data_IF_705222145830
#
_entry.id   IF_705222145830
#
_cell.length_a   1.000
_cell.length_b   1.000
_cell.length_c   1.000
_cell.angle_alpha   90.00
_cell.angle_beta   90.00
_cell.angle_gamma   90.00
#
_symmetry.space_group_name_H-M   'P 1'
#
loop_
_entity.id
_entity.type
_entity.pdbx_description
1 polymer ?
#
# COMPACT_ATOMS: atom_id res chain seq x y z
N UNK A 1 51.39 41.05 35.27
CA UNK A 1 51.34 39.48 36.17
C UNK A 1 49.70 39.60 35.99
N UNK A 2 48.69 40.15 36.24
CA UNK A 2 47.58 40.44 35.88
C UNK A 2 47.19 40.33 34.41
N UNK A 3 47.75 40.86 34.05
CA UNK A 3 47.00 41.04 32.14
C UNK A 3 47.41 39.76 31.42
N UNK A 4 48.95 39.00 31.50
CA UNK A 4 49.17 38.20 31.20
C UNK A 4 48.03 36.94 31.46
N UNK A 5 47.41 36.69 32.48
CA UNK A 5 46.67 35.82 33.28
C UNK A 5 45.19 35.92 32.55
N UNK A 6 44.97 37.39 32.29
CA UNK A 6 43.52 37.34 31.61
C UNK A 6 44.02 37.15 29.88
N UNK A 7 44.89 37.29 29.30
CA UNK A 7 45.28 37.36 28.31
C UNK A 7 45.52 35.80 27.52
N UNK A 8 45.51 34.93 28.64
CA UNK A 8 45.95 33.13 28.66
C UNK A 8 44.22 32.54 28.56
N UNK A 9 43.78 33.41 29.61
CA UNK A 9 42.36 32.81 29.35
C UNK A 9 41.30 33.41 28.22
N UNK A 10 41.77 34.40 27.84
CA UNK A 10 40.91 34.74 26.51
C UNK A 10 40.99 33.65 25.54
N UNK A 11 42.88 33.16 24.83
CA UNK A 11 43.21 32.38 24.31
C UNK A 11 42.25 30.98 24.57
N UNK A 12 42.59 30.96 25.52
CA UNK A 12 41.57 28.86 25.97
C UNK A 12 40.37 29.49 25.87
N UNK A 13 39.65 30.20 25.93
CA UNK A 13 38.01 30.62 25.32
C UNK A 13 38.20 30.56 24.25
N UNK A 14 38.45 30.90 23.48
CA UNK A 14 38.51 30.89 22.08
C UNK A 14 38.99 29.39 21.02
N UNK A 15 40.27 28.97 22.19
CA UNK A 15 40.38 28.06 21.62
C UNK A 15 38.92 26.73 21.85
N UNK A 16 38.79 26.70 22.94
CA UNK A 16 37.69 25.74 23.36
C UNK A 16 36.52 26.09 22.81
N UNK A 17 35.97 27.54 22.29
CA UNK A 17 34.69 27.89 21.34
C UNK A 17 34.72 27.15 20.03
N UNK A 18 36.48 27.27 19.20
CA UNK A 18 36.95 26.87 18.50
C UNK A 18 36.26 25.27 17.89
N UNK A 19 37.06 24.11 18.66
CA UNK A 19 36.79 22.85 19.35
C UNK A 19 35.17 22.42 19.26
N UNK A 20 34.51 23.57 19.67
CA UNK A 20 33.04 23.26 19.69
C UNK A 20 32.17 23.64 18.53
N UNK A 21 32.64 24.19 18.06
CA UNK A 21 32.08 24.39 16.80
C UNK A 21 33.06 23.19 15.47
N UNK A 22 34.03 23.01 15.42
CA UNK A 22 34.47 22.00 14.91
C UNK A 22 33.68 20.71 14.86
N UNK A 23 33.66 20.18 16.55
CA UNK A 23 32.97 19.65 17.05
C UNK A 23 31.32 19.20 16.22
N UNK A 24 30.64 20.55 16.54
CA UNK A 24 29.59 20.62 16.41
C UNK A 24 29.00 20.75 14.42
N UNK A 25 30.39 21.05 13.79
CA UNK A 25 30.37 21.12 12.40
C UNK A 25 30.77 19.74 11.84
N UNK A 26 30.94 18.87 12.61
CA UNK A 26 31.47 17.35 12.10
C UNK A 26 29.95 17.14 11.78
N UNK A 27 29.71 16.93 9.92
CA UNK A 27 28.46 16.04 9.54
C UNK A 27 28.97 14.44 9.68
N UNK A 28 27.95 13.79 10.13
CA UNK A 28 28.02 12.65 10.46
C UNK A 28 28.02 12.23 9.25
N UNK A 29 29.00 11.98 8.29
CA UNK A 29 29.27 11.29 6.96
C UNK A 29 29.18 9.55 7.52
N UNK A 30 27.83 9.06 7.15
CA UNK A 30 27.51 7.54 7.31
C UNK A 30 28.50 6.93 6.09
N UNK A 31 29.69 6.58 6.85
CA UNK A 31 30.41 5.87 5.24
C UNK A 31 29.14 4.68 5.03
N UNK A 32 29.66 4.30 4.23
CA UNK A 32 28.63 3.16 3.61
C UNK A 32 26.93 3.07 3.47
N UNK A 33 26.55 4.27 3.76
CA UNK A 33 25.53 4.50 3.41
C UNK A 33 25.01 5.53 2.51
N UNK A 34 25.60 5.74 1.38
CA UNK A 34 25.44 6.84 0.53
C UNK A 34 24.33 6.73 -0.44
N UNK A 35 23.90 5.47 -0.44
CA UNK A 35 22.46 5.07 -0.95
C UNK A 35 21.18 4.92 -0.55
N UNK A 36 21.65 5.57 0.79
CA UNK A 36 20.36 4.79 2.01
C UNK A 36 21.03 4.22 3.11
N UNK A 37 19.75 4.34 4.23
CA UNK A 37 20.19 3.57 5.47
C UNK A 37 19.25 2.22 5.56
N UNK A 38 18.38 2.41 4.80
CA UNK A 38 17.45 1.28 4.38
C UNK A 38 18.17 0.02 4.73
N UNK A 39 17.89 -0.93 5.97
CA UNK A 39 18.10 -2.03 5.73
C UNK A 39 16.94 -3.17 5.98
N UNK A 40 17.26 -4.63 5.56
CA UNK A 40 16.16 -5.60 5.76
C UNK A 40 15.53 -5.50 7.23
N UNK A 41 14.46 -5.53 7.43
CA UNK A 41 14.09 -5.14 9.07
C UNK A 41 13.30 -6.90 9.66
N UNK A 42 14.03 -7.62 10.56
CA UNK A 42 13.08 -8.60 10.94
C UNK A 42 11.57 -8.45 10.85
N UNK A 43 11.25 -9.92 10.70
CA UNK A 43 9.29 -9.93 10.78
C UNK A 43 9.05 -9.87 12.32
N UNK A 44 9.78 -10.03 12.93
CA UNK A 44 8.85 -9.65 14.76
C UNK A 44 8.82 -8.03 14.78
N UNK A 45 9.93 -7.31 14.11
CA UNK A 45 10.28 -6.12 14.50
C UNK A 45 9.23 -5.45 13.75
N UNK A 46 9.09 -5.82 12.21
CA UNK A 46 7.65 -5.61 11.66
C UNK A 46 6.36 -5.40 12.06
N UNK A 47 6.32 -6.56 12.65
CA UNK A 47 4.81 -7.08 13.10
C UNK A 47 4.62 -6.67 13.97
N UNK A 48 5.62 -6.32 15.65
CA UNK A 48 5.51 -5.48 16.72
C UNK A 48 5.18 -3.75 16.38
N UNK A 49 5.23 -3.43 14.87
CA UNK A 49 5.32 -1.88 14.89
C UNK A 49 4.12 -1.73 14.12
N UNK A 50 3.55 -2.77 13.18
CA UNK A 50 2.27 -2.61 12.10
C UNK A 50 1.51 -3.27 12.39
N UNK A 51 1.47 -4.60 13.23
CA UNK A 51 0.51 -5.16 13.37
C UNK A 51 -0.36 -4.86 14.21
N UNK A 52 -1.80 -5.05 14.19
CA UNK A 52 -3.02 -5.05 14.64
C UNK A 52 -3.15 -5.89 15.85
N UNK A 53 -3.63 -5.99 17.30
CA UNK A 53 -4.05 -6.77 18.12
C UNK A 53 -4.88 -7.64 17.88
N UNK A 54 -6.19 -7.45 16.93
CA UNK A 54 -7.19 -8.13 16.45
C UNK A 54 -6.53 -8.68 14.96
N UNK A 55 -6.13 -10.57 15.08
CA UNK A 55 -6.10 -11.07 14.04
C UNK A 55 -6.23 -10.80 12.76
N UNK A 56 -7.89 -10.73 12.75
CA UNK A 56 -8.81 -10.88 11.54
C UNK A 56 -8.41 -8.70 11.40
N UNK A 57 -8.13 -8.14 12.04
CA UNK A 57 -7.83 -6.87 11.36
C UNK A 57 -6.39 -6.30 10.51
N UNK A 58 -5.89 -7.35 10.21
CA UNK A 58 -4.70 -7.86 9.55
C UNK A 58 -4.52 -8.16 8.06
N UNK A 59 -3.75 -7.93 7.20
CA UNK A 59 -3.14 -8.02 5.61
C UNK A 59 -2.04 -9.28 5.93
N UNK A 60 -2.30 -10.44 5.29
CA UNK A 60 -1.24 -11.27 5.46
C UNK A 60 -0.49 -11.14 4.00
N UNK A 61 0.93 -10.79 4.63
CA UNK A 61 1.96 -10.99 3.33
C UNK A 61 2.50 -12.00 3.24
N UNK A 62 3.04 -12.40 4.40
CA UNK A 62 3.91 -14.05 4.03
C UNK A 62 3.35 -14.43 5.47
N UNK A 63 4.08 -16.17 5.79
CA UNK A 63 3.53 -16.85 6.97
C UNK A 63 3.80 -16.17 7.98
N UNK A 64 5.14 -15.27 7.81
CA UNK A 64 5.49 -14.42 9.23
C UNK A 64 5.34 -12.84 9.15
N UNK A 65 4.59 -12.37 8.50
CA UNK A 65 4.60 -10.59 8.07
C UNK A 65 2.89 -10.38 7.75
N UNK A 66 2.60 -9.78 9.07
CA UNK A 66 1.44 -9.12 9.20
C UNK A 66 1.12 -8.04 9.28
N UNK A 67 0.31 -7.16 9.03
CA UNK A 67 0.13 -5.48 8.78
C UNK A 67 -1.48 -5.08 9.06
N UNK A 68 -1.80 -4.21 10.13
CA UNK A 68 -2.74 -3.85 10.26
C UNK A 68 -3.41 -3.45 8.85
N UNK A 69 -4.77 -3.35 8.80
CA UNK A 69 -5.89 -2.80 7.70
C UNK A 69 -5.74 -1.44 8.16
N UNK A 70 -5.69 -0.77 8.85
CA UNK A 70 -6.12 0.69 9.78
C UNK A 70 -4.57 1.49 8.97
N UNK A 71 -4.77 1.97 7.83
CA UNK A 71 -3.57 2.77 7.15
C UNK A 71 -3.22 4.25 8.08
N UNK A 72 -4.14 4.51 8.38
CA UNK A 72 -4.21 5.77 9.38
C UNK A 72 -3.28 5.46 10.90
N UNK A 73 -3.78 4.59 11.46
CA UNK A 73 -2.31 4.15 12.68
C UNK A 73 -0.84 3.99 12.44
N UNK A 74 -0.72 3.38 11.00
CA UNK A 74 0.38 3.16 10.75
C UNK A 74 1.63 3.72 9.56
N UNK A 75 0.35 4.64 8.93
CA UNK A 75 0.97 5.42 7.64
C UNK A 75 1.75 4.81 6.46
N UNK A 76 1.00 3.65 6.39
CA UNK A 76 1.98 2.65 5.48
C UNK A 76 0.60 2.44 4.17
N UNK A 77 1.05 2.36 2.67
CA UNK A 77 0.55 1.57 1.74
C UNK A 77 0.55 0.23 2.27
N UNK A 78 -1.08 -0.25 2.27
CA UNK A 78 -1.01 -1.87 2.27
C UNK A 78 -0.97 -2.49 0.37
N UNK A 79 -0.60 -1.68 -0.75
CA UNK A 79 -0.36 -1.71 -2.38
C UNK A 79 0.73 -3.22 -2.08
N UNK A 80 0.50 -4.09 -2.55
CA UNK A 80 1.11 -5.14 -2.53
C UNK A 80 1.42 -5.80 -4.07
N UNK A 81 2.41 -6.49 -4.41
CA UNK A 81 3.16 -6.63 -5.98
C UNK A 81 3.57 -8.43 -5.13
N UNK A 82 2.79 -8.83 -5.76
CA UNK A 82 3.11 -10.89 -5.80
C UNK A 82 3.90 -11.24 -7.11
N UNK A 83 5.35 -11.49 -7.32
CA UNK A 83 5.56 -11.75 -8.14
C UNK A 83 5.93 -13.34 -8.27
N UNK A 84 5.65 -13.89 -9.19
CA UNK A 84 6.43 -16.04 -9.18
C UNK A 84 5.88 -16.20 -10.48
N UNK A 85 6.68 -17.37 -11.22
CA UNK A 85 5.95 -17.73 -11.98
C UNK A 85 4.78 -18.20 -11.97
N UNK A 86 4.38 -19.36 -13.18
CA UNK A 86 2.93 -20.42 -13.24
C UNK A 86 3.29 -21.54 -12.05
N UNK A 87 2.32 -21.71 -11.36
CA UNK A 87 2.51 -22.58 -10.43
C UNK A 87 3.39 -22.28 -9.07
N UNK A 88 3.75 -21.12 -8.85
CA UNK A 88 4.27 -20.73 -7.54
C UNK A 88 3.48 -20.94 -6.34
N UNK A 89 1.85 -20.61 -6.67
CA UNK A 89 1.46 -20.55 -5.36
C UNK A 89 0.66 -19.10 -5.16
N UNK A 90 1.09 -18.20 -6.40
CA UNK A 90 0.37 -16.65 -5.64
C UNK A 90 -1.05 -16.76 -4.91
N UNK A 91 -1.89 -17.61 -6.25
CA UNK A 91 -2.95 -17.91 -5.68
C UNK A 91 -3.30 -18.05 -4.44
N UNK A 92 -2.99 -19.30 -4.09
CA UNK A 92 -2.47 -20.27 -3.15
C UNK A 92 -2.73 -19.44 -1.93
N UNK A 93 -1.46 -19.38 -1.97
CA UNK A 93 -0.71 -19.22 -0.58
C UNK A 93 -0.67 -17.12 -0.04
N UNK A 94 -1.25 -16.78 -1.17
CA UNK A 94 -1.95 -15.44 -0.71
C UNK A 94 -2.65 -14.65 -1.47
N UNK A 95 -3.00 -14.52 -2.26
CA UNK A 95 -4.72 -14.20 -2.86
C UNK A 95 -6.14 -15.33 -1.81
N UNK A 96 -5.54 -16.63 -1.88
CA UNK A 96 -6.55 -16.92 -1.03
C UNK A 96 -6.62 -17.36 0.37
N UNK A 97 -5.79 -16.77 1.19
CA UNK A 97 -5.31 -16.88 2.51
C UNK A 97 -5.97 -15.26 2.56
N UNK A 98 -5.57 -14.22 2.04
CA UNK A 98 -6.39 -12.56 2.30
C UNK A 98 -8.39 -13.11 2.06
N UNK A 99 -8.56 -13.47 1.18
CA UNK A 99 -10.17 -13.63 1.01
C UNK A 99 -10.50 -14.28 2.43
N UNK A 100 -9.66 -15.15 2.45
CA UNK A 100 -10.05 -16.29 3.95
C UNK A 100 -10.41 -15.83 5.09
N UNK A 101 -9.44 -14.66 5.42
CA UNK A 101 -10.01 -13.56 6.70
C UNK A 101 -10.99 -12.99 6.90
N UNK A 102 -11.47 -12.68 5.63
CA UNK A 102 -13.02 -12.20 5.94
C UNK A 102 -13.56 -11.02 6.31
N UNK A 103 -12.11 -10.04 6.37
CA UNK A 103 -12.09 -8.94 6.94
C UNK A 103 -12.73 -7.88 6.53
N UNK A 104 -12.94 -7.65 5.38
CA UNK A 104 -13.00 -6.41 4.31
C UNK A 104 -14.12 -6.75 3.22
N UNK A 105 -14.11 -5.53 2.32
CA UNK A 105 -15.09 -6.09 1.17
C UNK A 105 -13.59 -5.98 -0.14
N UNK A 106 -14.37 -7.00 -1.13
CA UNK A 106 -13.18 -7.35 -1.78
C UNK A 106 -13.99 -7.29 -2.94
N UNK A 107 -12.68 -6.89 -4.16
CA UNK A 107 -13.01 -6.68 -5.47
C UNK A 107 -11.68 -7.60 -5.96
N UNK A 108 -11.96 -8.80 -6.77
CA UNK A 108 -11.31 -9.86 -7.03
C UNK A 108 -11.35 -10.31 -8.45
N UNK A 109 -10.52 -9.98 -9.50
CA UNK A 109 -10.49 -10.49 -10.95
C UNK A 109 -10.17 -12.25 -10.98
N UNK A 110 -10.64 -12.74 -10.83
CA UNK A 110 -10.21 -14.33 -11.01
C UNK A 110 -10.67 -15.04 -12.55
N UNK A 111 -9.78 -14.72 -13.02
CA UNK A 111 -9.53 -15.68 -14.74
C UNK A 111 -10.01 -16.57 -14.87
N UNK A 112 -10.16 -17.54 -14.21
CA UNK A 112 -10.39 -19.01 -14.01
C UNK A 112 -11.42 -19.43 -12.93
N UNK A 113 -11.98 -18.97 -12.41
CA UNK A 113 -13.12 -18.62 -11.01
C UNK A 113 -12.60 -20.03 -10.39
N UNK A 114 -11.37 -20.03 -9.99
CA UNK A 114 -11.02 -20.76 -9.39
C UNK A 114 -10.88 -20.33 -7.65
N UNK A 115 -11.04 -19.04 -7.53
CA UNK A 115 -10.85 -18.18 -6.07
C UNK A 115 -12.31 -18.28 -5.44
N UNK A 116 -13.30 -18.18 -6.74
CA UNK A 116 -14.80 -18.20 -6.64
C UNK A 116 -15.40 -19.35 -6.08
N UNK A 117 -14.69 -20.35 -6.53
CA UNK A 117 -15.34 -22.04 -6.25
C UNK A 117 -14.72 -22.41 -4.86
N UNK A 118 -13.58 -21.90 -4.19
CA UNK A 118 -12.88 -22.02 -3.32
C UNK A 118 -13.39 -21.52 -2.21
N UNK A 119 -13.96 -20.41 -2.55
CA UNK A 119 -14.57 -18.94 -1.30
C UNK A 119 -15.32 -19.08 -1.22
N UNK A 120 -16.33 -18.74 -2.11
CA UNK A 120 -17.71 -18.43 -2.17
C UNK A 120 -18.24 -18.69 -1.66
N UNK A 121 -18.69 -20.37 -1.07
CA UNK A 121 -19.31 -20.99 -0.09
C UNK A 121 -19.18 -20.07 1.00
N UNK A 122 -17.69 -20.62 2.23
CA UNK A 122 -17.45 -20.12 2.95
C UNK A 122 -17.83 -17.97 3.46
N UNK A 123 -17.24 -17.25 2.16
CA UNK A 123 -17.54 -15.94 2.41
C UNK A 123 -19.10 -15.61 2.32
N UNK A 124 -20.15 -16.41 1.77
CA UNK A 124 -21.55 -16.26 1.64
C UNK A 124 -21.67 -16.55 3.53
N UNK A 125 -21.24 -17.73 3.87
CA UNK A 125 -21.22 -18.26 5.43
C UNK A 125 -21.12 -16.76 6.26
N UNK A 126 -19.94 -16.33 5.85
CA UNK A 126 -19.56 -15.25 7.24
C UNK A 126 -20.46 -13.94 6.70
N UNK A 127 -21.73 -13.89 5.66
CA UNK A 127 -22.75 -12.87 5.37
C UNK A 127 -21.63 -11.96 4.56
N UNK A 128 -21.40 -12.58 3.23
CA UNK A 128 -21.53 -11.35 2.44
C UNK A 128 -22.00 -11.41 0.67
N UNK A 129 -22.21 -10.43 0.51
CA UNK A 129 -22.90 -10.70 -0.64
C UNK A 129 -22.03 -10.69 -1.96
N UNK A 130 -22.37 -11.48 -2.54
CA UNK A 130 -21.67 -12.28 -3.36
C UNK A 130 -21.61 -11.82 -5.16
N UNK A 131 -21.15 -10.36 -5.47
CA UNK A 131 -21.95 -10.34 -6.96
C UNK A 131 -20.85 -10.81 -7.72
N UNK A 132 -21.00 -11.72 -9.08
CA UNK A 132 -20.21 -12.55 -10.49
C UNK A 132 -20.47 -11.51 -11.21
N UNK A 133 -19.25 -11.12 -12.15
CA UNK A 133 -19.51 -10.69 -13.46
C UNK A 133 -18.84 -12.07 -14.24
N UNK A 134 -19.23 -12.52 -15.12
CA UNK A 134 -18.81 -13.91 -16.21
C UNK A 134 -18.81 -13.29 -17.15
N UNK A 135 -18.03 -13.16 -17.63
CA UNK A 135 -17.41 -11.80 -19.61
C UNK A 135 -17.75 -13.27 -20.40
N UNK A 136 -17.35 -15.05 -20.26
CA UNK A 136 -17.34 -15.94 -20.74
C UNK A 136 -18.77 -16.19 -20.80
N UNK A 137 -19.42 -16.54 -19.59
CA UNK A 137 -21.34 -17.25 -19.64
C UNK A 137 -21.85 -15.92 -19.00
N UNK A 138 -22.35 -15.11 -19.98
CA UNK A 138 -23.18 -13.85 -19.59
C UNK A 138 -24.11 -14.29 -19.12
N UNK A 139 -24.98 -15.41 -19.24
CA UNK A 139 -25.81 -16.03 -18.57
C UNK A 139 -25.79 -15.98 -17.16
N UNK A 140 -24.44 -16.33 -16.70
CA UNK A 140 -24.38 -16.78 -15.83
C UNK A 140 -23.79 -15.52 -14.20
N UNK A 141 -24.03 -14.29 -14.77
CA UNK A 141 -23.54 -12.90 -14.74
C UNK A 141 -24.52 -12.51 -13.95
N UNK A 142 -24.17 -11.52 -13.05
CA UNK A 142 -25.15 -11.03 -12.00
C UNK A 142 -25.21 -9.71 -12.75
N UNK A 143 -26.59 -9.08 -13.18
CA UNK A 143 -26.89 -7.47 -13.76
C UNK A 143 -26.25 -6.45 -13.08
N UNK A 144 -25.57 -5.42 -13.77
CA UNK A 144 -24.93 -4.60 -13.03
C UNK A 144 -26.12 -2.98 -13.90
N UNK A 145 -26.73 -2.84 -13.12
CA UNK A 145 -27.27 -1.07 -13.37
C UNK A 145 -26.36 0.03 -13.05
N UNK A 146 -25.67 0.48 -13.62
CA UNK A 146 -24.95 2.00 -13.16
C UNK A 146 -25.79 3.32 -13.19
N UNK A 147 -26.70 3.57 -13.15
CA UNK A 147 -27.69 4.51 -13.03
C UNK A 147 -28.25 4.07 -11.64
N UNK A 148 -28.96 3.12 -11.03
CA UNK A 148 -29.20 2.84 -9.79
C UNK A 148 -27.84 3.53 -8.93
N UNK A 149 -26.83 3.97 -9.23
CA UNK A 149 -25.46 4.21 -8.47
C UNK A 149 -25.71 6.44 -8.50
N UNK A 150 -26.31 6.96 -9.48
CA UNK A 150 -26.26 8.25 -9.46
C UNK A 150 -27.06 8.72 -8.83
N UNK A 151 -26.05 9.47 -8.10
CA UNK A 151 -26.62 10.83 -6.80
C UNK A 151 -26.64 11.87 -7.20
N UNK A 152 -25.79 12.59 -8.02
CA UNK A 152 -25.56 13.73 -8.07
C UNK A 152 -25.32 14.20 -9.45
N UNK A 153 -25.09 15.25 -10.48
CA UNK A 153 -25.07 15.21 -11.92
C UNK A 153 -23.38 15.36 -12.17
N UNK A 154 -22.66 15.26 -10.88
CA UNK A 154 -21.57 14.76 -10.99
C UNK A 154 -21.01 13.49 -11.64
N UNK A 155 -21.79 12.53 -11.16
CA UNK A 155 -21.88 11.29 -11.00
C UNK A 155 -22.21 10.40 -12.75
N UNK A 156 -23.26 11.69 -12.96
CA UNK A 156 -23.52 11.24 -14.53
C UNK A 156 -22.53 11.96 -15.92
N UNK A 157 -21.92 13.00 -15.38
CA UNK A 157 -20.46 13.24 -16.17
C UNK A 157 -19.81 12.66 -16.05
N UNK A 158 -19.71 11.44 -14.56
CA UNK A 158 -18.10 10.99 -14.68
C UNK A 158 -18.35 9.61 -15.18
N UNK A 159 -19.92 8.51 -15.46
CA UNK A 159 -20.30 7.79 -16.03
C UNK A 159 -20.27 8.18 -17.20
N UNK A 160 -20.92 9.26 -17.85
CA UNK A 160 -20.49 9.65 -19.63
C UNK A 160 -19.27 9.38 -19.60
N UNK A 161 -18.22 10.62 -19.06
CA UNK A 161 -16.56 10.31 -19.89
C UNK A 161 -16.23 8.91 -19.15
N UNK A 162 -16.19 7.26 -18.38
CA UNK A 162 -16.05 6.51 -18.37
C UNK A 162 -16.49 5.34 -19.62
N UNK A 163 -17.67 5.93 -20.06
CA UNK A 163 -18.19 5.24 -21.02
C UNK A 163 -17.58 5.67 -22.61
N UNK A 164 -17.44 6.82 -22.76
CA UNK A 164 -16.67 7.41 -24.03
C UNK A 164 -15.09 6.85 -24.00
N UNK A 165 -14.80 7.32 -22.76
CA UNK A 165 -12.83 6.42 -22.72
C UNK A 165 -13.08 5.29 -23.10
N UNK A 166 -13.98 4.18 -22.56
CA UNK A 166 -14.39 2.66 -22.71
C UNK A 166 -14.36 2.79 -24.36
N UNK A 167 -15.30 3.25 -24.94
CA UNK A 167 -15.90 2.99 -26.53
C UNK A 167 -14.65 3.81 -27.50
N UNK A 168 -14.15 4.86 -27.12
CA UNK A 168 -13.22 5.34 -28.26
C UNK A 168 -12.24 4.42 -28.22
N UNK A 169 -11.68 4.19 -29.67
CA UNK A 169 -10.30 3.73 -30.07
C UNK A 169 -9.06 3.85 -29.46
N UNK A 170 -8.06 3.09 -29.10
CA UNK A 170 -7.32 2.92 -28.75
C UNK A 170 -6.01 4.15 -29.93
N UNK A 171 -5.88 5.25 -30.50
CA UNK A 171 -5.03 5.70 -31.41
C UNK A 171 -5.80 7.07 -31.83
N UNK A 172 -7.19 7.25 -31.46
CA UNK A 172 -7.76 8.10 -32.08
C UNK A 172 -7.34 9.72 -31.28
N UNK A 173 -6.52 10.55 -31.49
CA UNK A 173 -6.33 12.04 -31.20
C UNK A 173 -6.87 12.78 -30.47
N UNK A 174 -8.12 12.56 -30.58
CA UNK A 174 -9.55 13.29 -30.51
C UNK A 174 -9.20 13.69 -28.78
N UNK A 175 -9.16 14.65 -28.28
CA UNK A 175 -8.82 15.07 -27.05
C UNK A 175 -10.55 15.27 -26.56
N UNK A 176 -11.44 15.81 -27.61
CA UNK A 176 -12.28 16.23 -27.01
C UNK A 176 -13.65 15.19 -26.60
N UNK A 177 -13.83 15.03 -25.41
CA UNK A 177 -14.90 14.09 -25.19
C UNK A 177 -16.13 13.69 -26.02
N UNK A 178 -16.62 14.95 -27.19
CA UNK A 178 -17.72 14.94 -27.28
C UNK A 178 -17.72 14.87 -29.23
N UNK A 179 -16.59 14.26 -29.61
CA UNK A 179 -16.26 13.76 -31.36
C UNK A 179 -15.55 12.49 -30.95
#
# INVERSE_FOLDING_TARGET
CEDSRKTVLIFLLIYALSIGVALSSRRNYRRGEEHGSAKWGSATAVNKKYQAKDPEANKVFTKHVRMGLDGRKHRRNLNTVVVGGSGSGKSRFYALINLLQACSSYFVLDCKGELLRMTGTFLKMRGYEIKVLDLLSMEKSHCFNPFAYLQTDNDVQKLVTSLFKATTPKGSQSNDPFW
#
